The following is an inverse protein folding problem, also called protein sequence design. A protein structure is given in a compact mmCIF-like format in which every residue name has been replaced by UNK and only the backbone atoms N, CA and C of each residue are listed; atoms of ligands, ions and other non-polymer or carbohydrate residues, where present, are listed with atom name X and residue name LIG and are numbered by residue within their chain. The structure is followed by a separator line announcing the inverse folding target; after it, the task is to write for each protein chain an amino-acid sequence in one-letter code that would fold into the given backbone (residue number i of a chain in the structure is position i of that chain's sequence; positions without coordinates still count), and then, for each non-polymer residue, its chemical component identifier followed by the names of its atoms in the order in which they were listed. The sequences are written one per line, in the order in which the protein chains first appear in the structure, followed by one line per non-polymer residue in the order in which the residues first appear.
data_IF_641998707213
#
_entry.id   IF_641998707213
#
_cell.length_a   1.000
_cell.length_b   1.000
_cell.length_c   1.000
_cell.angle_alpha   90.00
_cell.angle_beta   90.00
_cell.angle_gamma   90.00
#
_symmetry.space_group_name_H-M   'P 1'
#
loop_
_entity.id
_entity.type
_entity.pdbx_description
1 polymer ?
#
# COMPACT_ATOMS: atom_id res chain seq x y z
N UNK A 1 -31.12 9.92 21.51
CA UNK A 1 -29.94 9.74 20.39
C UNK A 1 -30.52 10.92 19.35
N UNK A 2 -31.39 11.24 18.80
CA UNK A 2 -31.51 12.12 18.08
C UNK A 2 -30.71 13.56 18.32
N UNK A 3 -31.18 13.64 20.07
CA UNK A 3 -30.83 15.36 20.72
C UNK A 3 -29.03 15.05 20.72
N UNK A 4 -28.81 14.07 20.98
CA UNK A 4 -26.45 14.00 21.09
C UNK A 4 -26.15 13.95 19.04
N UNK A 5 -27.11 14.07 18.27
CA UNK A 5 -26.44 14.17 16.71
C UNK A 5 -27.21 14.55 15.80
N UNK A 6 -27.86 16.14 16.28
CA UNK A 6 -28.68 17.03 15.84
C UNK A 6 -27.69 17.41 14.25
N UNK A 7 -26.38 17.16 13.86
CA UNK A 7 -25.78 17.38 12.62
C UNK A 7 -25.64 15.96 11.85
N UNK A 8 -26.47 14.96 12.25
CA UNK A 8 -26.30 13.85 11.10
C UNK A 8 -27.53 13.33 11.21
N UNK A 9 -27.74 12.22 9.68
CA UNK A 9 -28.87 12.11 9.71
C UNK A 9 -28.69 10.09 10.15
N UNK A 10 -29.43 10.45 11.17
CA UNK A 10 -29.79 8.60 11.87
C UNK A 10 -30.43 7.75 10.67
N UNK A 11 -30.38 6.92 9.85
CA UNK A 11 -30.77 6.02 9.20
C UNK A 11 -30.80 4.36 9.93
N UNK A 12 -32.65 4.65 10.17
CA UNK A 12 -32.94 3.37 10.97
C UNK A 12 -33.45 2.51 9.81
N UNK A 13 -33.04 1.28 9.31
CA UNK A 13 -33.31 0.65 8.57
C UNK A 13 -34.58 0.31 8.69
N UNK A 14 -35.90 -0.52 7.96
CA UNK A 14 -37.14 -0.32 8.14
C UNK A 14 -36.62 -2.42 9.63
N UNK A 15 -36.02 -2.96 9.42
CA UNK A 15 -35.90 -4.33 10.38
C UNK A 15 -34.79 -4.37 10.80
N UNK A 16 -33.93 -3.16 11.83
CA UNK A 16 -32.90 -2.84 12.61
C UNK A 16 -32.43 -4.22 13.47
N UNK A 17 -33.12 -5.21 13.39
CA UNK A 17 -32.87 -6.12 14.22
C UNK A 17 -32.47 -7.54 12.85
N UNK A 18 -33.12 -7.31 11.66
CA UNK A 18 -31.97 -8.29 10.71
C UNK A 18 -31.15 -7.15 9.83
N UNK A 19 -31.18 -6.21 10.20
CA UNK A 19 -29.84 -5.50 9.38
C UNK A 19 -28.27 -6.38 9.07
N UNK A 20 -28.22 -6.97 9.95
CA UNK A 20 -26.53 -7.60 10.21
C UNK A 20 -26.77 -8.54 9.55
N UNK A 21 -27.67 -9.54 9.72
CA UNK A 21 -28.12 -11.39 9.15
C UNK A 21 -28.60 -10.74 7.22
N UNK A 22 -29.09 -9.47 6.99
CA UNK A 22 -28.89 -9.30 5.58
C UNK A 22 -28.00 -8.73 5.03
N UNK A 23 -27.36 -7.65 5.78
CA UNK A 23 -26.20 -7.51 5.31
C UNK A 23 -25.17 -8.83 5.03
N UNK A 24 -25.27 -9.81 6.06
CA UNK A 24 -24.00 -11.05 5.92
C UNK A 24 -24.41 -12.09 4.71
N UNK A 25 -25.85 -11.90 4.18
CA UNK A 25 -26.52 -12.48 2.94
C UNK A 25 -26.28 -12.03 1.79
N UNK A 26 -26.31 -10.56 2.23
CA UNK A 26 -25.33 -9.77 1.15
C UNK A 26 -24.31 -9.72 0.45
N UNK A 27 -23.19 -9.80 1.16
CA UNK A 27 -21.62 -10.17 1.28
C UNK A 27 -21.23 -10.99 0.89
N UNK A 28 -22.41 -12.33 1.19
CA UNK A 28 -22.54 -14.14 0.99
C UNK A 28 -22.71 -13.85 -0.15
N UNK A 29 -23.48 -13.67 -0.78
CA UNK A 29 -24.39 -13.87 -2.59
C UNK A 29 -23.64 -12.93 -3.59
N UNK A 30 -23.18 -11.33 -2.95
CA UNK A 30 -22.55 -10.64 -4.04
C UNK A 30 -21.10 -10.94 -4.51
N UNK A 31 -21.25 -11.01 -5.96
CA UNK A 31 -19.62 -12.05 -6.72
C UNK A 31 -18.73 -10.82 -5.90
N UNK A 32 -19.29 -9.69 -6.35
CA UNK A 32 -18.02 -8.44 -5.80
C UNK A 32 -18.75 -7.78 -5.31
N UNK A 33 -18.43 -7.76 -3.91
CA UNK A 33 -19.47 -6.54 -2.63
C UNK A 33 -18.41 -5.09 -2.36
N UNK A 34 -17.26 -4.84 -3.35
CA UNK A 34 -16.27 -4.25 -3.24
C UNK A 34 -15.82 -4.05 -4.44
N UNK A 35 -16.48 -2.93 -5.14
CA UNK A 35 -15.87 -1.92 -6.55
C UNK A 35 -14.71 -1.12 -6.49
N UNK A 36 -15.11 -0.22 -5.53
CA UNK A 36 -13.33 0.78 -4.80
C UNK A 36 -13.38 0.77 -3.19
N UNK A 37 -12.84 2.19 -3.41
CA UNK A 37 -12.30 2.49 -2.06
C UNK A 37 -11.54 3.40 -1.97
N UNK A 38 -11.62 4.35 -0.99
CA UNK A 38 -11.21 5.96 -0.95
C UNK A 38 -10.22 5.12 0.24
N UNK A 39 -8.80 5.75 -0.45
CA UNK A 39 -7.68 5.51 0.34
C UNK A 39 -7.44 6.54 1.75
N UNK A 40 -7.18 5.66 3.21
CA UNK A 40 -7.60 6.54 3.91
C UNK A 40 -5.84 7.90 4.67
N UNK A 41 -5.18 7.22 3.62
CA UNK A 41 -4.09 7.48 3.93
C UNK A 41 -3.01 8.25 2.55
N UNK A 42 -1.75 8.74 2.46
CA UNK A 42 -1.13 8.69 1.56
C UNK A 42 -0.10 7.27 1.86
N UNK A 43 0.08 6.62 0.84
CA UNK A 43 0.85 4.96 0.91
C UNK A 43 1.96 5.23 0.15
N UNK A 44 3.40 5.21 0.16
CA UNK A 44 4.86 5.20 -0.50
C UNK A 44 5.58 4.07 0.29
N UNK A 45 6.62 4.37 0.07
CA UNK A 45 8.17 3.31 -0.55
C UNK A 45 9.31 4.31 0.23
N UNK A 46 10.05 3.29 1.22
CA UNK A 46 11.37 3.59 0.85
C UNK A 46 12.36 2.49 0.75
N UNK A 47 13.51 2.87 0.01
CA UNK A 47 14.45 1.54 -0.61
C UNK A 47 15.08 1.88 0.28
N UNK A 48 15.64 0.69 0.97
CA UNK A 48 16.61 0.70 1.86
C UNK A 48 17.87 -0.35 1.30
N UNK A 49 19.07 0.01 1.46
CA UNK A 49 19.84 -1.12 0.96
C UNK A 49 19.95 -2.09 2.03
N UNK A 50 20.58 -3.23 1.12
CA UNK A 50 20.52 -4.64 2.06
C UNK A 50 22.12 -3.99 3.27
N UNK A 51 21.59 -5.02 4.00
CA UNK A 51 23.12 -4.65 5.26
C UNK A 51 24.14 -4.97 4.83
N UNK A 52 25.39 -3.95 4.65
CA UNK A 52 26.53 -3.92 4.08
C UNK A 52 27.04 -3.53 2.51
N UNK A 53 26.05 -2.52 1.68
CA UNK A 53 26.02 -2.02 0.42
C UNK A 53 26.14 -0.42 1.30
N UNK A 54 27.15 -0.10 0.32
CA UNK A 54 26.99 1.77 -0.19
C UNK A 54 25.71 1.92 -0.71
N UNK A 55 25.44 3.13 0.13
CA UNK A 55 24.34 3.99 -0.73
C UNK A 55 23.67 3.42 -1.84
N UNK A 56 22.07 3.26 -2.07
CA UNK A 56 21.69 3.67 -3.29
C UNK A 56 21.83 4.72 -3.70
N UNK A 57 22.59 4.88 -5.16
CA UNK A 57 23.46 6.25 -5.39
C UNK A 57 22.50 7.47 -5.71
N UNK A 58 21.31 7.42 -4.91
CA UNK A 58 20.24 8.87 -5.96
C UNK A 58 19.13 8.47 -5.19
N UNK A 59 18.74 7.95 -4.27
CA UNK A 59 17.64 8.04 -3.01
C UNK A 59 18.18 8.27 -1.73
N UNK A 60 18.47 9.41 -0.87
CA UNK A 60 18.21 9.88 0.32
C UNK A 60 17.22 9.08 1.21
N UNK A 61 17.92 7.88 2.31
CA UNK A 61 17.42 6.71 3.23
C UNK A 61 15.69 6.84 3.09
N UNK A 62 15.55 8.25 3.33
CA UNK A 62 14.57 8.46 4.09
C UNK A 62 13.44 9.44 3.07
N UNK A 63 13.57 9.42 2.17
CA UNK A 63 12.79 9.73 1.00
C UNK A 63 11.29 9.14 0.98
N UNK A 64 10.50 9.90 0.89
CA UNK A 64 8.74 9.34 0.76
C UNK A 64 8.55 9.34 -0.50
N UNK A 65 8.92 8.18 -1.12
CA UNK A 65 8.35 7.73 -2.37
C UNK A 65 7.02 7.66 -2.54
N UNK A 66 5.94 8.83 -2.55
CA UNK A 66 4.23 8.37 -2.99
C UNK A 66 3.78 7.72 -4.17
N UNK A 67 2.75 6.67 -3.96
CA UNK A 67 2.61 6.02 -4.71
C UNK A 67 0.75 6.18 -4.53
N UNK A 68 0.09 6.68 -3.80
CA UNK A 68 -1.23 6.60 -3.68
C UNK A 68 -1.74 7.68 -2.46
N UNK A 69 -2.64 9.06 -3.06
CA UNK A 69 -2.49 9.97 -2.12
C UNK A 69 -3.86 9.49 -1.30
N UNK A 70 -3.97 10.23 -0.23
CA UNK A 70 -4.90 10.02 0.41
C UNK A 70 -6.44 10.82 0.06
N UNK A 71 -7.41 10.24 -0.28
CA UNK A 71 -8.89 10.54 -1.23
C UNK A 71 -8.81 10.02 -2.33
N UNK A 72 -7.63 9.57 -2.47
CA UNK A 72 -7.47 8.79 -3.81
C UNK A 72 -8.47 7.82 -4.15
N UNK A 73 -9.56 8.33 -5.08
CA UNK A 73 -10.29 6.52 -5.38
C UNK A 73 -9.31 5.37 -6.35
N UNK A 74 -9.30 4.42 -5.23
CA UNK A 74 -8.70 2.83 -5.54
C UNK A 74 -9.98 1.87 -6.11
N UNK A 75 -10.00 1.89 -7.66
CA UNK A 75 -10.62 0.72 -8.18
C UNK A 75 -10.09 -0.77 -7.44
N UNK A 76 -10.78 -2.31 -6.99
CA UNK A 76 -10.32 -3.55 -6.79
C UNK A 76 -9.74 -4.10 -7.90
N UNK A 77 -8.72 -4.83 -7.64
CA UNK A 77 -8.27 -5.05 -9.18
C UNK A 77 -7.40 -4.68 -9.43
N UNK A 78 -7.24 -3.23 -9.49
CA UNK A 78 -6.27 -2.14 -10.19
C UNK A 78 -5.36 -2.22 -9.53
N UNK A 79 -4.13 -2.24 -9.93
CA UNK A 79 -2.52 -1.96 -9.92
C UNK A 79 -1.89 -0.35 -9.97
N UNK A 80 -1.98 0.55 -9.02
CA UNK A 80 -1.76 1.98 -8.84
C UNK A 80 0.27 1.49 -9.12
N UNK A 81 0.42 1.60 -10.31
CA UNK A 81 1.83 1.70 -9.94
C UNK A 81 2.25 3.19 -10.03
N UNK A 82 3.47 3.50 -9.11
CA UNK A 82 3.41 4.65 -8.67
C UNK A 82 4.94 5.35 -8.80
N UNK A 83 6.04 3.89 -9.27
CA UNK A 83 7.80 4.44 -8.83
C UNK A 83 8.18 3.16 -9.93
N UNK A 84 9.42 3.78 -10.03
CA UNK A 84 10.41 2.63 -11.12
C UNK A 84 11.64 3.14 -10.96
N UNK A 85 12.34 2.92 -10.32
CA UNK A 85 13.76 2.92 -10.61
C UNK A 85 14.87 1.99 -10.65
N UNK A 86 16.14 2.35 -11.08
CA UNK A 86 16.95 1.67 -11.17
C UNK A 86 17.41 0.99 -9.96
N UNK A 87 17.84 -0.26 -9.40
CA UNK A 87 18.72 -0.61 -8.76
C UNK A 87 20.06 -1.59 -9.06
N UNK A 88 21.05 -0.65 -8.76
CA UNK A 88 22.58 -1.65 -8.68
C UNK A 88 22.67 -2.42 -7.71
N UNK A 89 22.92 -3.19 -7.89
CA UNK A 89 22.86 -4.54 -6.73
C UNK A 89 24.37 -4.71 -6.33
N UNK A 90 24.97 -4.75 -5.11
CA UNK A 90 26.13 -5.31 -4.54
C UNK A 90 26.31 -6.67 -3.72
N UNK A 91 24.99 -6.56 -3.22
CA UNK A 91 24.12 -8.38 -2.97
C UNK A 91 23.11 -8.68 -3.70
N UNK A 92 23.13 -10.25 -3.68
CA UNK A 92 21.61 -10.32 -3.81
C UNK A 92 20.03 -10.56 -3.41
N UNK A 93 20.17 -9.27 -2.35
CA UNK A 93 19.17 -8.99 -1.73
C UNK A 93 18.81 -7.60 -1.67
N UNK A 94 17.65 -6.93 -1.59
CA UNK A 94 16.78 -5.49 -1.34
C UNK A 94 15.72 -5.66 -0.65
N UNK A 95 15.18 -4.86 0.16
CA UNK A 95 14.43 -4.33 1.01
C UNK A 95 13.90 -3.47 0.88
N UNK A 96 12.31 -2.91 0.14
CA UNK A 96 11.58 -1.95 0.14
C UNK A 96 10.50 -1.59 1.81
N UNK A 97 10.54 -0.91 2.02
CA UNK A 97 9.63 -0.47 3.43
C UNK A 97 8.37 0.19 2.54
N UNK A 98 7.73 -0.03 3.17
CA UNK A 98 6.28 0.42 2.97
C UNK A 98 5.65 1.15 4.01
N UNK A 99 4.82 2.63 3.92
CA UNK A 99 4.80 3.32 4.58
C UNK A 99 3.14 4.17 4.78
N UNK A 100 2.86 4.47 5.44
CA UNK A 100 1.56 5.25 5.63
C UNK A 100 1.64 6.55 6.11
N UNK A 101 1.24 7.09 5.96
CA UNK A 101 0.80 9.09 6.60
C UNK A 101 -0.32 9.43 6.61
N UNK A 102 -1.02 10.47 7.54
CA UNK A 102 -2.18 10.64 7.49
C UNK A 102 -2.07 11.89 7.82
N UNK A 103 -1.03 12.71 7.19
CA UNK A 103 -0.96 14.10 7.27
C UNK A 103 -1.99 14.29 5.94
N UNK A 104 -2.31 15.96 5.72
CA UNK A 104 -3.07 16.30 4.80
C UNK A 104 -2.21 16.09 3.69
N UNK A 105 -1.08 16.87 3.54
CA UNK A 105 -0.22 17.11 2.50
C UNK A 105 0.86 15.78 2.43
N UNK A 106 1.07 15.22 1.39
CA UNK A 106 2.42 13.32 1.83
C UNK A 106 3.56 14.60 2.19
N UNK A 107 4.16 13.83 3.11
CA UNK A 107 5.30 13.81 3.14
C UNK A 107 6.30 13.89 2.27
N UNK A 108 7.68 14.64 2.51
CA UNK A 108 8.59 14.49 1.29
C UNK A 108 9.58 13.45 1.94
N UNK A 109 9.97 13.46 3.35
CA UNK A 109 10.81 12.63 3.90
C UNK A 109 10.29 11.72 4.70
N UNK A 110 10.35 10.52 5.31
CA UNK A 110 9.77 9.80 6.51
C UNK A 110 10.40 9.92 7.96
N UNK A 111 9.26 10.36 8.52
CA UNK A 111 9.76 10.24 10.18
C UNK A 111 8.70 9.48 10.83
N UNK A 112 9.19 9.60 12.19
CA UNK A 112 8.34 8.20 13.02
C UNK A 112 7.19 9.31 13.35
N UNK A 113 6.82 10.80 13.51
CA UNK A 113 5.87 11.52 13.72
C UNK A 113 4.84 11.54 12.18
N UNK A 114 5.36 11.29 11.03
CA UNK A 114 4.69 11.96 9.70
C UNK A 114 4.01 10.17 8.99
N UNK A 115 4.89 9.17 9.22
CA UNK A 115 5.00 8.01 8.88
C UNK A 115 4.92 6.55 9.83
N UNK A 116 3.76 5.65 9.47
CA UNK A 116 4.16 4.55 9.94
C UNK A 116 4.63 3.46 8.64
N UNK A 117 5.45 2.47 9.47
CA UNK A 117 5.77 1.54 8.58
C UNK A 117 4.63 0.61 8.23
N UNK A 118 4.37 -0.01 7.63
CA UNK A 118 2.66 -0.75 7.53
C UNK A 118 2.82 -2.38 6.75
N UNK A 119 4.87 -2.50 6.42
CA UNK A 119 4.90 -3.54 5.60
C UNK A 119 6.11 -3.64 4.86
N UNK A 120 6.58 -4.81 4.08
CA UNK A 120 8.08 -4.87 3.58
C UNK A 120 7.75 -5.80 2.59
N UNK A 121 8.84 -5.37 1.54
CA UNK A 121 8.94 -7.01 0.65
C UNK A 121 10.58 -7.05 0.44
N UNK A 122 10.58 -7.94 0.77
CA UNK A 122 12.26 -8.98 0.59
C UNK A 122 12.01 -9.32 -1.22
N UNK A 123 13.00 -9.01 -1.71
CA UNK A 123 13.39 -9.11 -3.13
C UNK A 123 14.66 -9.74 -2.96
N UNK A 124 14.79 -10.89 -3.35
CA UNK A 124 15.70 -11.81 -4.34
C UNK A 124 16.19 -11.74 -5.90
N UNK A 125 17.42 -11.51 -5.57
CA UNK A 125 17.89 -11.02 -7.07
C UNK A 125 19.10 -11.88 -7.98
N UNK A 126 19.12 -12.65 -9.51
CA UNK A 126 20.12 -13.13 -9.58
C UNK A 126 21.25 -12.77 -9.21
N UNK A 127 22.02 -13.61 -9.02
CA UNK A 127 23.76 -13.30 -8.77
C UNK A 127 24.39 -13.05 -9.99
N UNK A 128 24.10 -13.61 -11.59
CA UNK A 128 24.46 -12.70 -12.74
C UNK A 128 24.27 -11.37 -13.34
N UNK A 129 23.32 -10.94 -12.33
CA UNK A 129 22.73 -9.33 -13.36
C UNK A 129 22.85 -8.41 -11.60
N UNK A 130 24.16 -7.53 -12.05
CA UNK A 130 24.50 -6.39 -11.08
C UNK A 130 23.09 -5.19 -11.19
N UNK A 131 22.52 -5.21 -11.90
CA UNK A 131 21.80 -3.73 -12.29
C UNK A 131 20.16 -4.51 -12.94
N UNK A 132 19.00 -4.04 -12.27
CA UNK A 132 17.86 -3.99 -12.71
C UNK A 132 17.43 -2.90 -12.30
N UNK A 133 15.79 -3.09 -13.13
CA UNK A 133 14.94 -1.58 -12.99
C UNK A 133 13.57 -2.28 -12.24
N UNK A 134 13.08 -1.96 -11.41
CA UNK A 134 11.94 -2.43 -10.38
C UNK A 134 11.04 -1.71 -10.89
N UNK A 135 9.75 -1.95 -11.36
CA UNK A 135 8.41 -1.05 -11.38
C UNK A 135 7.64 -1.66 -10.18
N UNK A 136 7.25 -0.59 -9.04
CA UNK A 136 6.78 -0.94 -7.46
C UNK A 136 5.05 -0.62 -7.88
N UNK A 137 4.20 -0.85 -7.50
CA UNK A 137 2.80 -0.72 -7.85
C UNK A 137 1.43 -1.37 -6.03
N UNK A 138 1.00 -0.68 -5.97
CA UNK A 138 0.40 -0.67 -5.27
C UNK A 138 -0.74 -1.66 -5.29
N UNK A 139 -1.60 -3.12 -5.19
CA UNK A 139 -2.60 -3.16 -5.76
C UNK A 139 -3.44 -3.53 -4.50
N UNK A 140 -5.08 -3.35 -4.55
CA UNK A 140 -5.90 -3.77 -3.84
C UNK A 140 -6.69 -5.22 -4.05
N UNK A 141 -7.00 -6.46 -3.29
CA UNK A 141 -8.10 -7.15 -3.26
C UNK A 141 -9.25 -6.48 -2.83
N UNK A 142 -9.93 -7.74 -2.52
CA UNK A 142 -11.19 -7.34 -1.74
C UNK A 142 -11.21 -7.08 -0.48
N UNK A 143 -10.22 -7.59 0.48
CA UNK A 143 -10.28 -6.95 1.84
C UNK A 143 -8.74 -5.87 1.78
N UNK A 144 -7.90 -6.69 1.28
CA UNK A 144 -6.09 -6.39 1.46
C UNK A 144 -5.55 -5.08 0.57
N UNK A 145 -4.68 -4.62 1.31
CA UNK A 145 -3.60 -4.02 0.64
C UNK A 145 -2.49 -4.82 0.04
N UNK A 146 -1.90 -4.93 -1.37
CA UNK A 146 -0.38 -5.56 -1.31
C UNK A 146 0.08 -4.84 -2.40
N UNK A 147 1.43 -4.70 -2.06
CA UNK A 147 2.53 -3.65 -2.83
C UNK A 147 3.63 -4.82 -3.69
N UNK A 148 3.43 -4.69 -4.73
CA UNK A 148 3.68 -6.04 -5.96
C UNK A 148 4.84 -4.83 -6.55
N UNK A 149 6.32 -5.79 -6.64
CA UNK A 149 7.45 -5.60 -7.10
C UNK A 149 7.77 -6.09 -8.56
N UNK A 150 7.77 -5.71 -9.72
CA UNK A 150 8.36 -6.08 -10.69
C UNK A 150 9.83 -5.74 -11.29
N UNK A 151 10.46 -7.10 -11.33
CA UNK A 151 11.35 -6.88 -12.35
C UNK A 151 11.45 -6.81 -13.72
N UNK A 152 11.55 -5.73 -14.15
CA UNK A 152 11.24 -5.19 -15.83
C UNK A 152 11.94 -6.31 -16.75
N UNK A 153 13.21 -7.07 -16.66
CA UNK A 153 13.75 -7.36 -17.29
C UNK A 153 13.50 -9.04 -17.31
N UNK A 154 13.30 -9.99 -15.91
CA UNK A 154 12.76 -11.01 -15.61
C UNK A 154 11.49 -11.32 -15.76
N UNK A 155 11.02 -10.45 -15.62
CA UNK A 155 9.46 -10.45 -15.36
C UNK A 155 9.07 -11.11 -13.94
N UNK A 156 9.85 -11.34 -13.31
CA UNK A 156 9.65 -11.82 -11.59
C UNK A 156 8.88 -10.89 -10.83
N UNK A 157 7.81 -11.15 -10.61
CA UNK A 157 7.03 -10.55 -9.35
C UNK A 157 7.86 -11.13 -7.94
N UNK A 158 7.51 -9.82 -6.97
CA UNK A 158 7.60 -10.02 -5.80
C UNK A 158 6.74 -9.35 -4.76
N UNK A 159 5.86 -9.90 -3.83
CA UNK A 159 4.69 -9.29 -3.42
C UNK A 159 5.14 -9.65 -1.84
N UNK A 160 4.31 -7.74 -0.89
CA UNK A 160 4.88 -7.89 0.42
C UNK A 160 2.95 -7.66 1.05
N UNK A 161 2.95 -8.09 2.12
CA UNK A 161 1.33 -8.16 2.67
C UNK A 161 1.57 -6.63 3.75
N UNK A 162 0.47 -5.92 3.62
CA UNK A 162 0.38 -4.81 4.57
C UNK A 162 -0.42 -4.89 5.93
N UNK A 163 0.38 -4.75 7.18
CA UNK A 163 -0.86 -4.59 8.29
C UNK A 163 -0.57 -3.44 9.07
N UNK A 164 -1.72 -2.83 9.15
CA UNK A 164 -2.23 -1.51 10.16
C UNK A 164 -2.10 -1.96 11.52
N UNK A 165 -2.18 -3.58 12.31
CA UNK A 165 -2.20 -3.78 13.00
C UNK A 165 -0.74 -4.25 14.36
N UNK A 166 0.39 -3.89 13.48
CA UNK A 166 1.87 -3.40 13.64
C UNK A 166 1.94 -2.91 15.25
#
# INVERSE_FOLDING_TARGET
MKTKFNNLTVICPLDPDLAVLKGAVIMGHMDTPIVGRIAKFHYGIAVLPGVGQAEPLTSTKDEFHIIIRKGQPIKVNDVVTGYDFPITFSKEEAFIQIYASDDEEPPQIISQDNCREIGQIHINLPKSRRESRLKIGISTSETEFKVVARDEHTGKCFEGVCSFLN
#
